data_IF_260041363125
#
_entry.id   IF_260041363125
#
_cell.length_a   1.000
_cell.length_b   1.000
_cell.length_c   1.000
_cell.angle_alpha   90.00
_cell.angle_beta   90.00
_cell.angle_gamma   90.00
#
_symmetry.space_group_name_H-M   'P 1'
#
loop_
_entity.id
_entity.type
_entity.pdbx_description
1 polymer ?
#
# COMPACT_ATOMS: atom_id res chain seq x y z
N UNK A 1 -13.43 -60.98 -31.39
CA UNK A 1 -12.88 -61.88 -30.84
C UNK A 1 -11.97 -61.09 -29.59
N UNK A 2 -12.73 -61.81 -28.49
CA UNK A 2 -12.51 -61.27 -27.17
C UNK A 2 -10.83 -61.91 -26.52
N UNK A 3 -10.66 -61.31 -25.85
CA UNK A 3 -10.68 -61.88 -23.89
C UNK A 3 -8.76 -61.77 -23.47
N UNK A 4 -8.48 -61.71 -22.23
CA UNK A 4 -8.80 -60.84 -21.32
C UNK A 4 -8.38 -60.33 -20.56
N UNK A 5 -8.22 -59.85 -19.36
CA UNK A 5 -7.62 -59.40 -18.08
C UNK A 5 -7.16 -60.59 -17.46
N UNK A 6 -6.08 -60.59 -17.02
CA UNK A 6 -5.79 -60.74 -15.77
C UNK A 6 -4.32 -61.15 -15.58
N UNK A 7 -3.93 -60.38 -14.49
CA UNK A 7 -2.32 -61.15 -13.60
C UNK A 7 -1.48 -59.89 -12.97
N UNK A 8 -1.87 -59.67 -11.80
CA UNK A 8 -0.76 -58.77 -11.02
C UNK A 8 -1.45 -59.06 -9.68
N UNK A 9 -1.47 -60.34 -9.14
CA UNK A 9 -1.18 -60.63 -7.61
C UNK A 9 0.07 -61.09 -7.51
N UNK A 10 1.44 -61.13 -6.70
CA UNK A 10 1.59 -60.24 -5.57
C UNK A 10 2.96 -60.39 -5.53
N UNK A 11 2.78 -59.38 -4.20
CA UNK A 11 4.53 -59.35 -3.70
C UNK A 11 3.97 -58.98 -2.27
N UNK A 12 4.31 -59.68 -1.39
CA UNK A 12 3.66 -59.25 0.00
C UNK A 12 4.64 -58.80 0.95
N UNK A 13 4.01 -57.73 1.82
CA UNK A 13 4.63 -57.57 3.34
C UNK A 13 6.07 -57.43 3.35
N UNK A 14 5.98 -55.79 4.64
CA UNK A 14 5.27 -55.54 5.86
C UNK A 14 5.75 -53.54 5.40
N UNK A 15 4.84 -52.89 6.42
CA UNK A 15 5.48 -52.92 8.01
C UNK A 15 3.84 -51.83 8.16
N UNK A 16 3.39 -51.55 9.22
CA UNK A 16 2.41 -50.88 9.88
C UNK A 16 2.78 -49.30 10.37
N UNK A 17 1.84 -48.40 9.67
CA UNK A 17 1.97 -47.23 10.21
C UNK A 17 1.76 -47.29 11.76
N UNK A 18 2.11 -46.38 12.69
CA UNK A 18 1.77 -45.89 13.79
C UNK A 18 1.01 -44.97 14.11
N UNK A 19 0.07 -45.18 14.82
CA UNK A 19 -1.21 -44.45 15.49
C UNK A 19 -0.43 -42.82 15.77
N UNK A 20 -1.29 -42.62 15.62
CA UNK A 20 -1.45 -40.65 15.67
C UNK A 20 -1.60 -40.14 17.03
N UNK A 21 -0.30 -40.12 17.42
CA UNK A 21 0.04 -39.09 18.50
C UNK A 21 -1.07 -37.50 18.71
N UNK A 22 -1.64 -37.40 19.05
CA UNK A 22 -2.25 -36.25 19.87
C UNK A 22 -1.34 -34.62 19.61
N UNK A 23 -1.81 -33.99 18.76
CA UNK A 23 -0.74 -32.93 18.27
C UNK A 23 -0.87 -31.83 18.87
N UNK A 24 0.42 -31.55 19.89
CA UNK A 24 -0.02 -30.61 21.02
C UNK A 24 -0.18 -28.85 20.36
N UNK A 25 -1.19 -28.41 21.19
CA UNK A 25 -1.69 -27.28 20.45
C UNK A 25 -0.86 -25.99 21.08
N UNK A 26 0.40 -25.94 21.39
CA UNK A 26 1.33 -25.21 21.68
C UNK A 26 2.54 -24.66 20.60
N UNK A 27 2.34 -25.43 19.37
CA UNK A 27 3.39 -24.68 18.71
C UNK A 27 2.88 -23.68 17.80
N UNK A 28 3.39 -22.23 18.41
CA UNK A 28 3.75 -21.33 17.60
C UNK A 28 4.03 -21.46 15.99
N UNK A 29 3.12 -20.58 15.34
CA UNK A 29 3.88 -20.96 13.69
C UNK A 29 4.95 -20.25 13.92
N UNK A 30 6.29 -20.93 12.74
CA UNK A 30 7.28 -21.26 12.71
C UNK A 30 7.41 -19.81 11.51
N UNK A 31 8.04 -18.45 11.58
CA UNK A 31 8.60 -17.95 10.59
C UNK A 31 9.18 -18.62 9.52
N UNK A 32 8.84 -19.12 8.33
CA UNK A 32 10.04 -19.75 7.45
C UNK A 32 11.11 -19.10 7.47
N UNK A 33 11.94 -19.80 8.06
CA UNK A 33 13.62 -19.32 8.37
C UNK A 33 14.15 -18.14 7.66
N UNK A 34 14.84 -17.25 8.19
CA UNK A 34 15.90 -16.86 7.92
C UNK A 34 17.60 -17.51 8.68
N UNK A 35 18.10 -18.42 7.54
CA UNK A 35 19.38 -19.19 8.12
C UNK A 35 19.71 -18.53 9.17
N UNK A 36 20.57 -18.95 10.39
CA UNK A 36 20.68 -18.31 11.79
C UNK A 36 22.50 -18.08 11.24
N UNK A 37 23.01 -18.12 10.21
CA UNK A 37 24.46 -18.20 9.97
C UNK A 37 24.43 -16.58 9.23
N UNK A 38 23.30 -15.74 9.38
CA UNK A 38 23.81 -13.82 9.20
C UNK A 38 24.40 -13.34 10.52
N UNK A 39 24.77 -14.28 11.64
CA UNK A 39 25.58 -13.97 12.64
C UNK A 39 27.06 -12.83 12.26
N UNK A 40 27.15 -12.29 11.42
CA UNK A 40 27.82 -11.07 11.69
C UNK A 40 27.40 -10.48 10.28
N UNK A 41 25.96 -9.21 10.85
CA UNK A 41 25.82 -8.51 9.75
C UNK A 41 27.40 -7.84 9.36
N UNK A 42 27.48 -7.42 8.34
CA UNK A 42 28.34 -6.46 7.62
C UNK A 42 27.56 -5.62 7.14
N UNK A 43 28.22 -4.58 8.71
CA UNK A 43 27.14 -3.28 8.63
C UNK A 43 27.76 -2.30 7.17
N UNK A 44 26.86 -2.58 5.82
CA UNK A 44 27.86 -1.97 5.04
C UNK A 44 27.32 -0.31 5.51
N UNK A 45 28.45 0.43 5.41
CA UNK A 45 28.39 1.46 6.00
C UNK A 45 27.58 2.63 5.56
N UNK A 46 26.46 2.98 5.70
CA UNK A 46 25.88 4.36 4.59
C UNK A 46 26.47 5.05 4.13
N UNK A 47 26.66 5.19 2.93
CA UNK A 47 27.78 6.20 2.31
C UNK A 47 27.53 7.65 3.12
N UNK A 48 28.76 7.74 3.73
CA UNK A 48 28.82 9.35 4.20
C UNK A 48 28.66 10.48 3.03
N UNK A 49 27.54 10.71 3.05
CA UNK A 49 27.35 12.21 2.38
C UNK A 49 28.02 13.29 3.88
N UNK A 50 28.69 13.72 2.92
CA UNK A 50 29.26 15.05 3.80
C UNK A 50 28.41 16.16 4.31
N UNK A 51 27.91 15.72 5.58
CA UNK A 51 26.98 16.08 6.53
C UNK A 51 27.63 17.91 6.80
N UNK A 52 27.86 18.54 5.94
CA UNK A 52 27.67 20.24 6.05
C UNK A 52 26.31 20.37 7.10
N UNK A 53 26.65 20.30 8.12
CA UNK A 53 25.56 20.82 9.55
C UNK A 53 24.35 22.07 8.61
N UNK A 54 23.45 21.06 8.45
CA UNK A 54 22.12 21.98 7.53
C UNK A 54 22.25 23.18 7.95
N UNK A 55 22.06 24.27 6.98
CA UNK A 55 21.27 25.49 7.50
C UNK A 55 20.36 25.72 7.81
N UNK A 56 19.27 24.47 7.41
CA UNK A 56 17.96 24.76 7.66
C UNK A 56 17.36 23.17 8.30
N UNK A 57 17.56 22.70 9.62
CA UNK A 57 17.39 21.28 9.95
C UNK A 57 15.39 20.77 9.71
N UNK A 58 15.74 19.92 9.10
CA UNK A 58 14.78 19.24 8.66
C UNK A 58 13.46 19.20 9.98
N UNK A 59 12.30 19.48 9.68
CA UNK A 59 11.30 18.96 11.21
C UNK A 59 9.78 18.94 10.55
N UNK A 60 8.81 18.44 11.03
CA UNK A 60 7.48 18.46 10.98
C UNK A 60 6.91 20.15 11.00
N UNK A 61 5.97 20.59 9.77
CA UNK A 61 5.41 22.14 10.00
C UNK A 61 4.32 21.41 10.75
N UNK A 62 3.61 21.64 11.99
CA UNK A 62 2.62 21.56 12.75
C UNK A 62 1.49 22.30 11.78
N UNK A 63 0.15 21.56 11.88
CA UNK A 63 -1.15 22.07 11.13
C UNK A 63 -1.32 23.81 11.74
N UNK A 64 -1.59 25.00 11.30
CA UNK A 64 -1.82 26.19 11.25
C UNK A 64 -0.63 26.72 11.47
N UNK A 65 0.50 26.08 11.34
CA UNK A 65 2.15 26.96 11.57
C UNK A 65 2.18 27.59 10.25
N UNK A 66 2.68 28.49 9.84
CA UNK A 66 2.76 29.20 8.77
C UNK A 66 4.45 29.11 8.55
N UNK A 67 4.50 29.04 6.95
CA UNK A 67 6.35 28.54 6.87
C UNK A 67 6.37 29.75 5.44
N UNK A 68 7.13 30.28 5.17
CA UNK A 68 7.36 31.30 4.53
C UNK A 68 8.25 30.23 2.54
N UNK A 69 8.35 30.19 1.57
CA UNK A 69 9.02 29.56 1.04
C UNK A 69 8.93 30.58 -0.49
N UNK A 70 9.81 31.09 -0.80
CA UNK A 70 9.98 31.31 -2.12
C UNK A 70 9.10 32.18 -2.43
N UNK A 71 8.46 33.30 -1.27
CA UNK A 71 7.55 34.07 -1.22
C UNK A 71 6.23 33.95 -1.37
N UNK A 72 6.27 32.47 -1.11
CA UNK A 72 4.74 31.88 -0.89
C UNK A 72 4.66 31.84 0.73
N UNK A 73 3.51 32.05 1.68
CA UNK A 73 2.97 31.74 2.54
C UNK A 73 2.09 30.83 3.01
N UNK A 74 2.35 29.52 3.50
CA UNK A 74 1.92 28.29 3.63
C UNK A 74 1.67 28.37 4.76
N UNK A 75 0.27 27.86 5.50
CA UNK A 75 -0.07 27.74 6.74
C UNK A 75 -0.98 26.74 6.85
N UNK A 76 -1.15 26.20 6.16
CA UNK A 76 -1.75 24.41 6.21
C UNK A 76 -1.58 23.46 6.60
N UNK A 77 -0.47 23.69 7.24
CA UNK A 77 1.04 22.75 8.39
C UNK A 77 0.68 21.41 7.39
N UNK A 78 1.07 20.53 8.18
CA UNK A 78 1.08 19.08 7.76
C UNK A 78 2.09 18.56 6.73
N UNK A 79 3.39 18.86 6.89
CA UNK A 79 4.60 18.59 5.76
C UNK A 79 5.41 18.09 6.66
N UNK A 80 7.01 17.81 5.56
CA UNK A 80 8.22 18.16 6.23
C UNK A 80 8.89 19.29 5.61
N UNK A 81 9.17 20.01 6.34
CA UNK A 81 10.02 21.04 6.04
C UNK A 81 11.47 21.29 6.46
N UNK A 82 12.50 21.18 5.30
CA UNK A 82 13.89 21.26 5.67
C UNK A 82 14.64 21.15 4.53
N UNK A 83 16.08 20.51 5.11
CA UNK A 83 16.98 19.82 4.11
C UNK A 83 17.47 18.33 4.91
N UNK A 84 18.31 17.78 4.39
CA UNK A 84 19.17 16.75 4.73
C UNK A 84 18.49 15.51 5.50
N UNK A 85 16.66 15.40 5.79
CA UNK A 85 16.14 13.97 5.83
C UNK A 85 16.17 13.02 5.19
N UNK A 86 16.78 11.78 6.09
CA UNK A 86 16.70 10.69 4.82
C UNK A 86 15.28 9.90 5.04
N UNK A 87 15.48 9.30 4.06
CA UNK A 87 14.13 8.10 3.94
C UNK A 87 14.20 7.45 4.90
N UNK A 88 13.13 6.48 4.68
CA UNK A 88 12.61 5.44 5.89
C UNK A 88 14.05 4.59 6.13
N UNK A 89 14.22 3.93 4.74
CA UNK A 89 15.46 3.31 4.48
C UNK A 89 17.19 3.57 4.70
N UNK A 90 17.04 4.93 4.71
CA UNK A 90 18.40 5.48 5.15
C UNK A 90 19.13 5.83 3.33
N UNK A 91 18.95 5.02 2.94
CA UNK A 91 19.25 5.33 1.41
C UNK A 91 19.51 6.65 0.47
N UNK A 92 18.56 7.07 0.49
CA UNK A 92 18.10 8.31 -0.23
C UNK A 92 17.75 9.41 0.77
N UNK A 93 16.88 10.93 0.24
CA UNK A 93 16.66 11.69 0.74
C UNK A 93 14.80 11.50 0.80
N UNK A 94 14.44 11.82 1.67
CA UNK A 94 13.24 11.85 2.07
C UNK A 94 12.24 12.38 0.98
N UNK A 95 11.21 11.82 0.49
CA UNK A 95 10.70 12.34 -0.95
C UNK A 95 9.94 13.08 -0.82
N UNK A 96 8.91 13.08 0.83
CA UNK A 96 8.17 13.94 0.56
C UNK A 96 8.43 15.72 1.64
N UNK A 97 9.98 15.90 1.67
CA UNK A 97 10.62 16.74 2.38
C UNK A 97 10.46 18.02 1.33
N UNK A 98 9.67 19.19 1.71
CA UNK A 98 9.80 20.14 1.02
C UNK A 98 11.35 21.06 1.59
N UNK A 99 12.12 20.84 0.42
CA UNK A 99 13.84 21.72 1.11
C UNK A 99 13.61 23.15 -0.16
N UNK A 100 13.83 23.68 0.92
CA UNK A 100 13.66 25.43 0.44
C UNK A 100 14.93 25.87 -0.18
N UNK A 101 15.84 25.34 0.04
CA UNK A 101 17.42 25.79 -0.77
C UNK A 101 17.31 25.30 -2.17
N UNK A 102 16.14 24.04 -2.71
CA UNK A 102 15.70 23.77 -3.99
C UNK A 102 15.51 25.03 -4.84
N UNK A 103 15.75 25.63 -6.29
CA UNK A 103 15.23 26.76 -6.86
C UNK A 103 13.96 26.29 -7.23
N UNK A 104 13.37 27.44 -7.45
CA UNK A 104 11.56 27.93 -7.48
C UNK A 104 11.41 28.64 -8.75
N UNK A 105 10.67 28.18 -10.09
CA UNK A 105 10.46 29.06 -10.68
C UNK A 105 9.34 29.88 -10.45
N UNK A 106 9.85 31.74 -10.56
CA UNK A 106 8.76 32.75 -10.25
C UNK A 106 8.49 33.20 -11.54
N UNK A 107 7.52 33.05 -11.82
CA UNK A 107 6.18 33.27 -12.64
C UNK A 107 6.53 33.68 -14.09
N UNK A 108 6.98 31.91 -14.74
CA UNK A 108 5.80 32.15 -16.29
C UNK A 108 5.11 30.87 -16.70
N UNK A 109 4.18 30.65 -17.37
CA UNK A 109 3.24 29.70 -17.35
C UNK A 109 4.25 28.34 -17.45
N UNK A 110 3.79 27.58 -17.14
CA UNK A 110 4.67 25.40 -16.53
C UNK A 110 4.94 25.70 -18.24
N UNK A 111 6.14 25.02 -18.24
CA UNK A 111 6.74 24.53 -19.69
C UNK A 111 6.32 22.88 -19.73
N UNK A 112 6.02 22.46 -20.48
CA UNK A 112 4.72 20.94 -20.48
C UNK A 112 5.79 20.07 -20.06
N UNK A 113 5.08 19.42 -19.20
CA UNK A 113 5.27 17.47 -18.63
C UNK A 113 7.03 17.72 -17.70
N UNK A 114 6.91 17.68 -16.76
CA UNK A 114 7.86 16.82 -15.61
C UNK A 114 7.94 15.32 -16.15
N UNK A 115 8.50 14.59 -16.01
CA UNK A 115 8.48 13.30 -16.57
C UNK A 115 7.35 12.40 -15.47
N UNK A 116 6.05 11.70 -15.58
CA UNK A 116 4.89 11.29 -15.25
C UNK A 116 4.91 10.72 -13.48
N UNK A 117 6.66 10.51 -12.84
CA UNK A 117 7.04 9.58 -11.84
C UNK A 117 7.91 10.09 -11.10
N UNK A 118 8.12 11.40 -10.64
CA UNK A 118 8.91 11.76 -9.58
C UNK A 118 8.00 12.35 -8.48
N UNK A 119 7.64 11.31 -8.01
CA UNK A 119 7.15 11.62 -6.38
C UNK A 119 7.49 12.50 -5.15
N UNK A 120 9.04 12.92 -5.52
CA UNK A 120 9.45 13.80 -4.56
C UNK A 120 10.40 15.19 -4.99
N UNK A 121 10.00 16.15 -3.95
CA UNK A 121 10.34 17.33 -3.96
C UNK A 121 11.42 17.45 -4.96
N UNK A 122 12.46 16.60 -4.55
CA UNK A 122 13.84 17.04 -5.20
C UNK A 122 13.94 16.40 -6.73
N UNK A 123 13.15 15.68 -6.88
CA UNK A 123 12.99 15.01 -8.33
C UNK A 123 12.07 16.06 -9.06
N UNK A 124 11.06 16.94 -8.93
CA UNK A 124 10.35 17.87 -9.19
C UNK A 124 11.41 18.86 -10.05
N UNK A 125 11.32 19.50 -11.02
CA UNK A 125 11.89 20.80 -11.57
C UNK A 125 11.08 22.06 -11.13
N UNK A 126 11.97 22.99 -11.37
CA UNK A 126 11.51 24.47 -10.75
C UNK A 126 10.13 24.40 -10.86
N UNK A 127 9.67 24.32 -11.91
CA UNK A 127 8.12 24.43 -12.00
C UNK A 127 7.16 23.61 -11.08
N UNK A 128 7.46 22.27 -11.23
CA UNK A 128 6.61 21.25 -10.31
C UNK A 128 6.78 21.66 -8.81
N UNK A 129 8.22 22.58 -8.47
CA UNK A 129 8.25 22.60 -7.21
C UNK A 129 7.25 24.27 -7.09
N UNK A 130 7.50 24.71 -8.11
CA UNK A 130 6.29 26.22 -7.88
C UNK A 130 5.24 25.77 -7.88
N UNK A 131 4.45 24.89 -8.61
CA UNK A 131 2.99 24.28 -8.45
C UNK A 131 2.70 23.38 -7.58
N UNK A 132 3.65 22.56 -6.56
CA UNK A 132 3.20 22.30 -5.54
C UNK A 132 3.51 23.52 -4.38
N UNK A 133 4.36 24.03 -4.34
CA UNK A 133 4.18 25.37 -3.22
C UNK A 133 2.56 26.20 -3.48
N UNK A 134 2.57 26.47 -4.70
CA UNK A 134 1.27 27.10 -5.07
C UNK A 134 0.36 26.22 -4.59
N UNK A 135 -0.15 25.30 -4.94
CA UNK A 135 -1.25 24.32 -4.52
C UNK A 135 -1.07 24.21 -2.78
N UNK A 136 -0.08 24.32 -1.89
CA UNK A 136 0.09 24.24 -0.62
C UNK A 136 0.02 25.51 -0.22
N UNK A 137 0.03 26.90 -0.72
CA UNK A 137 -0.22 28.39 -0.23
C UNK A 137 -1.47 28.60 -0.19
N UNK A 138 -2.37 27.36 -1.48
CA UNK A 138 -3.70 27.87 -1.95
C UNK A 138 -4.86 27.49 -0.84
N UNK A 139 -4.22 26.64 -0.16
CA UNK A 139 -4.76 25.67 1.08
C UNK A 139 -5.26 24.47 0.91
N UNK A 140 -5.01 23.69 0.07
CA UNK A 140 -5.14 22.54 -1.10
C UNK A 140 -6.40 22.27 -1.34
N UNK A 141 -6.69 23.08 -2.64
CA UNK A 141 -7.72 22.52 -3.31
C UNK A 141 -7.69 21.23 -3.55
N UNK A 142 -8.90 20.39 -3.50
CA UNK A 142 -9.26 19.27 -3.71
C UNK A 142 -8.95 18.96 -5.37
N UNK A 143 -10.34 20.20 -5.90
CA UNK A 143 -11.06 19.64 -7.01
C UNK A 143 -9.55 20.28 -8.07
N UNK A 144 -8.84 21.00 -7.45
CA UNK A 144 -7.89 21.08 -8.80
C UNK A 144 -6.01 20.51 -8.39
N UNK A 145 -6.78 19.45 -7.43
CA UNK A 145 -4.99 18.66 -7.01
C UNK A 145 -4.75 17.73 -8.58
N UNK A 146 -3.72 17.86 -8.36
CA UNK A 146 -3.03 16.85 -9.58
C UNK A 146 -2.20 16.01 -8.78
N UNK A 147 -2.53 14.11 -9.23
CA UNK A 147 -1.93 13.15 -8.52
C UNK A 147 -0.55 13.22 -8.10
N UNK A 148 0.31 13.72 -8.40
CA UNK A 148 1.70 14.07 -7.91
C UNK A 148 1.64 14.92 -6.59
N UNK A 149 0.80 16.11 -6.82
CA UNK A 149 0.51 16.72 -5.42
C UNK A 149 -0.18 15.47 -4.30
N UNK A 150 -0.93 15.43 -4.39
CA UNK A 150 -1.85 14.45 -3.87
C UNK A 150 -0.49 13.08 -3.38
N UNK A 151 -0.31 12.69 -4.30
CA UNK A 151 0.82 11.43 -4.03
C UNK A 151 1.61 12.31 -2.90
N UNK A 152 2.94 13.12 -3.02
CA UNK A 152 3.30 13.77 -2.55
C UNK A 152 2.96 14.21 -1.12
N UNK A 153 1.83 14.87 -1.39
CA UNK A 153 1.33 14.71 0.12
C UNK A 153 1.09 13.74 1.13
N UNK A 154 0.57 12.67 0.63
CA UNK A 154 0.44 11.41 1.39
C UNK A 154 1.77 10.65 1.60
N UNK A 155 2.43 10.73 0.77
CA UNK A 155 3.57 9.88 1.26
C UNK A 155 4.33 10.43 2.51
N UNK A 156 4.35 12.15 2.83
CA UNK A 156 4.82 12.74 3.96
C UNK A 156 3.29 11.95 4.85
N UNK A 157 2.25 11.62 4.78
CA UNK A 157 1.03 11.44 6.19
C UNK A 157 1.82 9.98 6.07
N UNK A 158 1.91 9.18 5.57
CA UNK A 158 2.33 7.49 5.61
C UNK A 158 3.59 7.71 6.65
N UNK A 159 4.65 8.44 6.25
CA UNK A 159 5.69 8.41 6.77
C UNK A 159 6.22 9.10 7.79
N UNK A 160 4.99 10.15 8.30
CA UNK A 160 4.58 10.48 10.04
C UNK A 160 3.57 9.22 10.99
N UNK A 161 2.32 8.45 9.89
CA UNK A 161 2.08 7.78 11.00
C UNK A 161 3.05 6.35 11.14
N UNK A 162 3.72 5.99 10.51
CA UNK A 162 4.54 4.68 10.15
C UNK A 162 5.93 5.59 11.57
N UNK A 163 6.07 6.53 11.51
CA UNK A 163 7.34 6.63 12.50
C UNK A 163 6.61 7.18 14.02
N UNK A 164 5.23 7.46 13.93
CA UNK A 164 4.79 7.76 15.07
C UNK A 164 3.88 6.71 15.58
N UNK A 165 3.81 5.55 14.76
CA UNK A 165 3.18 3.99 15.53
C UNK A 165 3.48 3.88 16.57
N UNK A 166 5.31 3.65 16.71
CA UNK A 166 5.96 3.56 18.08
C UNK A 166 5.73 4.25 19.71
N UNK A 167 5.01 5.54 18.54
CA UNK A 167 4.06 6.54 20.31
C UNK A 167 2.67 6.21 20.25
N UNK A 168 2.00 5.66 19.91
CA UNK A 168 0.64 5.10 19.96
C UNK A 168 0.26 6.14 19.30
N UNK A 169 0.86 6.75 18.35
CA UNK A 169 0.21 7.67 17.85
C UNK A 169 -0.38 7.84 16.35
N UNK A 170 -1.50 6.71 16.31
CA UNK A 170 -1.87 6.10 14.69
C UNK A 170 -3.38 6.54 14.41
N UNK A 171 -3.07 7.13 13.45
CA UNK A 171 -4.35 8.27 13.29
C UNK A 171 -4.16 9.77 14.06
N UNK A 172 -3.49 10.32 13.84
CA UNK A 172 -3.32 11.99 13.98
C UNK A 172 -4.66 12.42 13.02
N UNK A 173 -5.76 12.71 14.06
CA UNK A 173 -7.09 13.26 13.93
C UNK A 173 -7.08 14.47 12.50
N UNK A 174 -6.24 15.16 12.75
CA UNK A 174 -6.14 16.30 11.51
C UNK A 174 -5.10 15.84 10.53
N UNK A 175 -4.65 15.09 10.32
CA UNK A 175 -3.98 14.51 9.06
C UNK A 175 -4.90 13.87 8.45
N UNK A 176 -5.28 13.05 9.00
CA UNK A 176 -6.52 12.04 8.79
C UNK A 176 -7.64 12.90 8.42
N UNK A 177 -7.96 13.49 8.85
CA UNK A 177 -9.14 14.57 8.07
C UNK A 177 -8.99 15.04 7.14
N UNK A 178 -7.82 16.16 6.92
CA UNK A 178 -7.15 16.52 5.81
C UNK A 178 -7.44 15.34 4.35
N UNK A 179 -6.58 14.06 4.61
CA UNK A 179 -6.50 13.08 3.59
C UNK A 179 -8.14 12.83 2.86
N UNK A 180 -8.69 12.59 4.37
CA UNK A 180 -9.83 12.66 4.04
C UNK A 180 -11.07 13.84 2.88
N UNK A 181 -10.24 14.91 3.15
CA UNK A 181 -11.44 16.15 2.86
C UNK A 181 -10.45 16.37 0.94
N UNK A 182 -9.17 15.94 0.43
CA UNK A 182 -8.44 15.81 -0.42
C UNK A 182 -9.26 14.75 -1.01
N UNK A 183 -9.30 13.11 -0.55
CA UNK A 183 -10.13 12.35 -1.63
C UNK A 183 -11.14 12.33 -1.92
N UNK A 184 -12.57 13.30 -1.04
CA UNK A 184 -13.82 13.20 -1.52
C UNK A 184 -14.04 14.64 -2.43
N UNK A 185 -12.69 15.70 -2.00
CA UNK A 185 -12.97 16.81 -3.25
C UNK A 185 -12.24 16.34 -4.65
N UNK A 186 -11.27 15.15 -4.89
CA UNK A 186 -10.37 14.48 -6.11
C UNK A 186 -11.17 15.02 -7.15
N UNK A 187 -10.56 15.11 -8.24
CA UNK A 187 -11.25 14.33 -9.41
C UNK A 187 -11.37 13.18 -9.48
N UNK A 188 -12.63 12.76 -10.87
CA UNK A 188 -12.87 11.56 -11.12
C UNK A 188 -11.32 10.83 -11.56
N UNK A 189 -11.10 9.73 -11.33
CA UNK A 189 -9.95 9.11 -11.74
C UNK A 189 -8.98 9.34 -11.16
N UNK A 190 -8.92 10.28 -10.22
CA UNK A 190 -7.52 10.57 -9.62
C UNK A 190 -6.82 9.32 -8.62
N UNK A 191 -5.70 8.67 -9.08
CA UNK A 191 -4.78 7.74 -8.58
C UNK A 191 -4.88 8.24 -7.01
N UNK A 192 -4.22 9.25 -6.85
CA UNK A 192 -4.17 9.76 -5.50
C UNK A 192 -4.88 9.60 -4.92
N UNK A 193 -6.66 10.02 -5.01
CA UNK A 193 -7.71 9.52 -4.48
C UNK A 193 -7.87 8.37 -3.74
N UNK A 194 -7.54 6.88 -4.97
CA UNK A 194 -8.34 5.65 -4.27
C UNK A 194 -6.65 5.30 -3.68
N UNK A 195 -5.53 5.71 -3.71
CA UNK A 195 -4.40 6.10 -2.94
C UNK A 195 -4.56 6.62 -1.60
N UNK A 196 -5.40 7.44 -1.16
CA UNK A 196 -6.27 8.04 -0.01
C UNK A 196 -7.22 7.24 0.92
N UNK A 197 -7.83 6.65 0.00
CA UNK A 197 -8.92 5.80 0.80
C UNK A 197 -8.03 4.65 0.60
N UNK A 198 -7.29 3.63 0.01
CA UNK A 198 -6.72 2.92 0.88
C UNK A 198 -5.73 3.05 2.08
N UNK A 199 -4.82 4.45 2.36
CA UNK A 199 -4.46 4.96 3.62
C UNK A 199 -5.22 5.24 4.44
N UNK A 200 -6.64 5.36 4.65
CA UNK A 200 -7.42 5.79 5.10
C UNK A 200 -8.40 4.48 6.04
N UNK A 201 -8.84 3.50 4.87
CA UNK A 201 -9.30 2.16 5.08
C UNK A 201 -8.23 1.80 6.28
N UNK A 202 -6.77 1.73 6.03
CA UNK A 202 -5.56 1.30 6.85
C UNK A 202 -5.69 1.98 8.09
N UNK A 203 -5.88 2.93 8.56
CA UNK A 203 -5.81 3.68 9.57
C UNK A 203 -7.59 3.30 10.35
N UNK A 204 -8.36 2.88 9.54
CA UNK A 204 -9.71 2.65 10.55
C UNK A 204 -9.41 1.30 10.54
N UNK A 205 -8.77 0.50 9.79
CA UNK A 205 -8.32 -1.41 10.66
C UNK A 205 -7.25 -1.17 11.59
N UNK A 206 -6.40 -0.07 11.73
CA UNK A 206 -5.55 -0.27 12.90
C UNK A 206 -6.74 0.22 14.04
N UNK A 207 -7.54 1.18 13.90
CA UNK A 207 -9.03 1.77 15.32
C UNK A 207 -9.59 1.02 15.53
N UNK A 208 -9.87 -0.38 14.44
CA UNK A 208 -10.91 -1.29 14.86
C UNK A 208 -11.86 -0.91 14.36
N UNK A 209 -12.23 0.21 13.31
CA UNK A 209 -13.62 1.16 13.04
C UNK A 209 -13.53 0.27 11.22
N UNK A 210 -12.97 -0.21 10.43
CA UNK A 210 -12.38 -0.65 9.24
C UNK A 210 -13.98 -1.04 8.82
N UNK A 211 -14.98 -1.61 9.64
CA UNK A 211 -15.94 -2.07 9.22
C UNK A 211 -17.34 -0.95 8.72
N UNK A 212 -16.73 -0.27 8.91
CA UNK A 212 -17.74 1.21 8.82
C UNK A 212 -17.21 1.79 7.33
N UNK A 213 -16.22 1.23 6.85
CA UNK A 213 -15.32 1.40 5.72
C UNK A 213 -15.69 0.54 4.25
N UNK A 214 -16.38 -0.97 4.85
CA UNK A 214 -16.47 -1.66 3.81
C UNK A 214 -17.87 -1.34 3.21
N UNK A 215 -17.86 -1.40 1.45
CA UNK A 215 -18.56 -0.96 1.06
C UNK A 215 -19.99 -1.95 0.95
N UNK A 216 -20.81 -1.56 1.44
CA UNK A 216 -22.79 -2.88 1.11
C UNK A 216 -22.35 -4.00 0.11
N UNK A 217 -21.71 -3.68 -0.96
CA UNK A 217 -21.40 -4.43 -2.51
C UNK A 217 -19.97 -4.57 -2.91
N UNK A 218 -19.09 -5.48 -2.95
CA UNK A 218 -18.15 -5.30 -2.93
C UNK A 218 -18.00 -5.80 -4.41
N UNK A 219 -17.49 -5.83 -5.54
CA UNK A 219 -17.30 -5.99 -6.87
C UNK A 219 -15.60 -6.84 -6.98
N UNK A 220 -15.89 -8.17 -6.10
CA UNK A 220 -14.71 -8.99 -6.45
C UNK A 220 -14.05 -9.67 -8.10
N UNK A 221 -15.22 -9.31 -9.27
CA UNK A 221 -14.80 -9.66 -10.28
C UNK A 221 -13.84 -8.96 -10.65
N UNK A 222 -13.14 -7.92 -10.76
CA UNK A 222 -12.22 -7.00 -10.84
C UNK A 222 -11.23 -6.81 -9.94
N UNK A 223 -10.79 -7.85 -9.18
CA UNK A 223 -9.33 -7.71 -8.79
C UNK A 223 -8.63 -7.89 -9.88
N UNK A 224 -8.28 -6.76 -10.62
CA UNK A 224 -6.42 -6.77 -11.00
C UNK A 224 -5.54 -7.14 -9.84
N UNK A 225 -4.50 -7.30 -10.54
CA UNK A 225 -3.20 -7.98 -9.38
C UNK A 225 -2.68 -7.14 -8.42
N UNK A 226 -3.28 -6.03 -8.02
CA UNK A 226 -3.22 -5.10 -6.84
C UNK A 226 -3.86 -5.25 -5.63
N UNK A 227 -3.15 -5.31 -4.55
CA UNK A 227 -3.73 -5.56 -3.76
C UNK A 227 -4.97 -4.48 -3.15
N UNK A 228 -6.13 -4.99 -3.14
CA UNK A 228 -7.35 -4.48 -2.36
C UNK A 228 -7.60 -4.31 -0.94
N UNK A 229 -6.74 -4.08 0.30
CA UNK A 229 -6.92 -4.11 1.34
C UNK A 229 -8.72 -3.88 1.68
N UNK A 230 -9.23 -3.74 1.30
CA UNK A 230 -10.89 -3.99 1.49
C UNK A 230 -11.61 -5.09 1.14
N UNK A 231 -10.87 -5.86 0.22
CA UNK A 231 -11.23 -6.94 -0.30
C UNK A 231 -10.63 -8.26 0.72
N UNK A 232 -8.96 -8.08 0.65
CA UNK A 232 -8.35 -8.85 1.71
C UNK A 232 -9.18 -8.71 3.22
N UNK A 233 -9.58 -7.84 3.69
CA UNK A 233 -10.42 -7.37 5.02
C UNK A 233 -11.28 -8.49 5.10
N UNK A 234 -12.54 -8.21 4.17
CA UNK A 234 -13.70 -8.98 4.07
C UNK A 234 -13.29 -10.34 4.19
N UNK A 235 -12.82 -10.80 3.25
CA UNK A 235 -12.21 -12.23 2.80
C UNK A 235 -11.70 -12.75 4.28
N UNK A 236 -11.02 -12.09 4.94
CA UNK A 236 -10.16 -12.85 5.85
C UNK A 236 -10.79 -12.42 7.29
N UNK A 237 -11.77 -11.58 7.24
CA UNK A 237 -13.00 -11.88 8.14
C UNK A 237 -13.76 -12.95 7.86
N UNK A 238 -14.35 -13.28 6.77
CA UNK A 238 -15.18 -14.64 7.10
C UNK A 238 -14.43 -15.62 6.90
N UNK A 239 -13.22 -15.82 6.62
CA UNK A 239 -12.07 -16.93 7.02
C UNK A 239 -12.18 -17.35 8.64
N UNK A 240 -11.74 -15.74 9.08
CA UNK A 240 -11.40 -15.71 10.78
C UNK A 240 -13.35 -16.64 11.46
N UNK A 241 -13.81 -16.21 11.08
CA UNK A 241 -15.76 -17.01 11.19
C UNK A 241 -15.59 -17.91 10.79
N UNK A 242 -14.62 -18.64 9.67
CA UNK A 242 -15.13 -20.14 8.98
C UNK A 242 -16.03 -20.21 8.46
N UNK A 243 -16.51 -18.58 8.06
CA UNK A 243 -17.55 -18.77 6.98
C UNK A 243 -17.39 -19.26 5.39
N UNK A 244 -18.14 -19.99 5.03
CA UNK A 244 -17.96 -21.00 3.62
C UNK A 244 -17.83 -19.23 2.65
N UNK A 245 -17.09 -19.61 2.33
CA UNK A 245 -16.85 -18.44 0.59
C UNK A 245 -17.83 -19.31 -0.78
N UNK A 246 -18.32 -18.20 -1.09
CA UNK A 246 -18.48 -18.27 -2.62
C UNK A 246 -17.58 -18.58 -3.53
N UNK A 247 -18.01 -19.22 -4.91
CA UNK A 247 -16.88 -18.98 -6.02
C UNK A 247 -16.53 -17.81 -6.35
N UNK A 248 -17.04 -16.85 -6.38
CA UNK A 248 -16.27 -15.00 -6.67
C UNK A 248 -15.16 -15.24 -5.27
N UNK A 249 -15.63 -15.46 -4.36
CA UNK A 249 -14.67 -15.02 -2.84
C UNK A 249 -14.03 -15.39 -2.66
N UNK A 250 -13.64 -17.22 -3.15
CA UNK A 250 -12.91 -18.18 -3.11
C UNK A 250 -11.84 -17.75 -4.51
N UNK A 251 -11.84 -17.31 -5.37
CA UNK A 251 -10.87 -16.91 -6.81
C UNK A 251 -10.10 -15.82 -6.23
N UNK A 252 -11.38 -14.93 -5.74
CA UNK A 252 -10.52 -13.42 -5.22
C UNK A 252 -9.46 -13.65 -4.34
N UNK A 253 -9.69 -14.25 -2.85
CA UNK A 253 -9.10 -14.64 -2.12
C UNK A 253 -7.43 -15.70 -2.58
N UNK A 254 -7.46 -16.68 -3.67
CA UNK A 254 -6.43 -17.05 -4.07
C UNK A 254 -5.63 -16.12 -5.05
N UNK A 255 -6.19 -15.15 -5.60
CA UNK A 255 -5.64 -14.45 -6.61
C UNK A 255 -5.14 -13.18 -5.66
N UNK A 256 -5.56 -11.97 -4.72
CA UNK A 256 -5.15 -11.63 -3.90
C UNK A 256 -3.85 -11.94 -2.75
N UNK A 257 -3.75 -13.23 -2.70
CA UNK A 257 -2.93 -13.85 -1.82
C UNK A 257 -1.65 -14.68 -2.72
N UNK A 258 -2.22 -14.19 -4.27
CA UNK A 258 -1.30 -14.59 -4.67
C UNK A 258 -0.48 -16.16 -5.03
N UNK A 259 -1.78 -16.89 -5.13
CA UNK A 259 -2.16 -18.73 -5.03
C UNK A 259 -1.99 -18.91 -6.28
N UNK A 260 -2.91 -17.81 -6.88
CA UNK A 260 -3.65 -18.15 -8.74
C UNK A 260 -3.01 -16.98 -9.43
N UNK A 261 -1.79 -17.40 -10.17
CA UNK A 261 -1.61 -16.33 -11.07
C UNK A 261 -2.47 -16.81 -12.25
N UNK A 262 -3.32 -15.47 -12.74
CA UNK A 262 -4.13 -15.85 -14.03
C UNK A 262 -4.05 -16.06 -15.25
N UNK A 263 -3.98 -16.75 -16.01
CA UNK A 263 -3.68 -17.19 -17.60
C UNK A 263 -4.14 -16.61 -18.20
N UNK A 264 -3.87 -15.85 -19.94
CA UNK A 264 -4.77 -15.38 -20.34
C UNK A 264 -6.22 -15.94 -20.67
N UNK A 265 -6.53 -16.61 -20.39
CA UNK A 265 -8.45 -16.47 -21.12
C UNK A 265 -8.94 -15.97 -19.62
N UNK A 266 -8.30 -15.72 -18.28
CA UNK A 266 -9.18 -15.38 -17.14
C UNK A 266 -9.31 -13.58 -17.66
N UNK A 267 -7.90 -13.45 -18.55
CA UNK A 267 -8.08 -11.60 -18.77
C UNK A 267 -8.81 -11.54 -20.33
N UNK A 268 -8.57 -12.61 -21.14
CA UNK A 268 -9.59 -12.08 -22.77
C UNK A 268 -11.26 -12.46 -22.36
N UNK A 269 -11.25 -13.97 -21.71
CA UNK A 269 -12.36 -14.68 -22.01
C UNK A 269 -12.80 -14.52 -20.21
N UNK A 270 -12.85 -14.09 -19.68
CA UNK A 270 -13.30 -13.50 -18.08
C UNK A 270 -14.42 -14.25 -17.64
N UNK A 271 -15.65 -13.45 -18.38
CA UNK A 271 -16.88 -14.25 -17.93
C UNK A 271 -17.13 -15.42 -18.25
N UNK A 272 -16.79 -16.36 -19.25
CA UNK A 272 -16.59 -17.60 -19.59
C UNK A 272 -15.48 -18.45 -17.85
N UNK A 273 -14.74 -18.17 -18.29
CA UNK A 273 -13.59 -18.30 -17.32
C UNK A 273 -14.85 -18.53 -15.80
N UNK A 274 -15.24 -17.20 -15.34
CA UNK A 274 -15.89 -17.46 -14.04
C UNK A 274 -17.29 -18.15 -14.24
N UNK A 275 -18.06 -18.24 -15.59
CA UNK A 275 -18.56 -19.00 -15.11
C UNK A 275 -18.79 -20.77 -15.27
N UNK A 276 -17.65 -20.93 -15.90
CA UNK A 276 -17.57 -22.59 -15.66
C UNK A 276 -16.48 -22.91 -14.09
N UNK A 277 -15.96 -21.46 -13.65
CA UNK A 277 -15.48 -21.61 -12.54
C UNK A 277 -16.38 -22.01 -11.35
N UNK A 278 -17.43 -21.03 -11.12
CA UNK A 278 -18.68 -20.96 -10.49
C UNK A 278 -19.61 -22.05 -10.91
N UNK A 279 -19.68 -22.88 -11.57
CA UNK A 279 -20.19 -24.10 -11.70
C UNK A 279 -19.57 -25.71 -11.15
N UNK A 280 -18.27 -25.54 -11.96
CA UNK A 280 -17.20 -26.67 -11.00
C UNK A 280 -17.11 -26.23 -9.22
N UNK A 281 -16.70 -25.17 -9.05
CA UNK A 281 -17.17 -24.94 -7.21
C UNK A 281 -18.65 -25.22 -6.77
N UNK A 282 -19.71 -25.41 -7.09
CA UNK A 282 -20.98 -25.71 -6.92
C UNK A 282 -20.83 -27.36 -6.82
N UNK A 283 -20.60 -27.41 -8.48
CA UNK A 283 -20.19 -29.54 -7.86
C UNK A 283 -19.25 -30.08 -7.15
N UNK A 284 -18.45 -29.24 -6.60
CA UNK A 284 -17.30 -29.96 -5.87
C UNK A 284 -18.00 -29.45 -4.32
N UNK A 285 -18.00 -28.38 -3.41
CA UNK A 285 -18.60 -28.14 -2.47
C UNK A 285 -19.87 -27.96 -1.95
N UNK A 286 -20.79 -28.32 -2.55
CA UNK A 286 -21.82 -28.50 -2.80
C UNK A 286 -22.35 -30.16 -1.16
#
# INVERSE_FOLDING_TARGET
>A
MGVPLDSWESRDRVDEAPVAEEEDLSRQPVLLGIPDSFAAAVSIPLPPVASKVSKRPHRWVKPGEAVEIHGRRIDVGLFFFGDGMRDLLGWGFEPSLVDPSLPVERAEPPETRSPAYNLSYRGLGENGRASLLDWMAAGRPAETMTDEQGLFFLSGIERRCIKQRRRGLFGDAEATREVHRLMEGAPAGSIAAVRMRAFLFFVALHNGTADSLVPETLDLTRLDRHRDMVALYVLSKKMANQESLSADESIAALLIKGDLSPRTPYHRCHREVMTVYRRLYAERYK
#
